data_IF_906838922011
#
_entry.id   IF_906838922011
#
_cell.length_a   1.000
_cell.length_b   1.000
_cell.length_c   1.000
_cell.angle_alpha   90.00
_cell.angle_beta   90.00
_cell.angle_gamma   90.00
#
_symmetry.space_group_name_H-M   'P 1'
#
loop_
_entity.id
_entity.type
_entity.pdbx_description
1 polymer ?
#
# COMPACT_ATOMS: atom_id res chain seq x y z
N UNK A 1 15.57 4.98 -69.78
CA UNK A 1 15.37 6.13 -69.01
C UNK A 1 15.47 6.04 -67.32
N UNK A 2 16.17 6.13 -66.06
CA UNK A 2 16.33 5.96 -65.15
C UNK A 2 15.89 7.36 -64.44
N UNK A 3 14.75 7.96 -63.85
CA UNK A 3 14.29 9.11 -63.09
C UNK A 3 15.28 8.92 -62.04
N UNK A 4 16.53 9.93 -61.36
CA UNK A 4 17.23 10.18 -60.30
C UNK A 4 15.86 11.18 -59.49
N UNK A 5 15.86 10.51 -58.47
CA UNK A 5 15.49 11.33 -57.20
C UNK A 5 16.98 11.60 -56.69
N UNK A 6 16.87 13.07 -56.31
CA UNK A 6 17.67 13.98 -55.48
C UNK A 6 17.96 13.53 -54.08
N UNK A 7 18.86 13.66 -53.35
CA UNK A 7 18.81 12.79 -52.05
C UNK A 7 19.32 14.14 -51.17
N UNK A 8 18.26 15.19 -51.49
CA UNK A 8 18.37 16.32 -50.28
C UNK A 8 17.76 17.17 -49.26
N UNK A 9 16.47 16.53 -49.34
CA UNK A 9 14.57 16.70 -48.82
C UNK A 9 14.50 15.83 -47.66
N UNK A 10 15.21 14.72 -47.51
CA UNK A 10 15.09 13.72 -46.55
C UNK A 10 15.83 13.90 -45.20
N UNK A 11 16.11 15.19 -44.96
CA UNK A 11 17.32 15.60 -43.41
C UNK A 11 16.76 16.58 -42.61
N UNK A 12 15.26 17.15 -43.23
CA UNK A 12 15.30 18.19 -42.69
C UNK A 12 13.51 18.51 -41.97
N UNK A 13 12.91 17.36 -42.21
CA UNK A 13 11.62 17.59 -41.26
C UNK A 13 11.55 16.13 -40.09
N UNK A 14 11.69 16.85 -38.85
CA UNK A 14 11.09 16.21 -37.66
C UNK A 14 12.27 16.30 -36.77
N UNK A 15 13.23 16.25 -36.77
CA UNK A 15 13.62 16.11 -35.07
C UNK A 15 13.20 17.38 -34.27
N UNK A 16 12.02 16.58 -34.35
CA UNK A 16 11.08 16.99 -32.73
C UNK A 16 9.91 15.59 -32.70
N UNK A 17 10.75 14.44 -32.55
CA UNK A 17 10.26 13.77 -31.14
C UNK A 17 10.92 13.50 -30.39
N UNK A 18 11.70 14.17 -29.61
CA UNK A 18 12.74 14.39 -28.37
C UNK A 18 11.75 13.97 -27.25
N UNK A 19 12.03 13.12 -26.22
CA UNK A 19 11.51 12.87 -25.12
C UNK A 19 9.88 13.26 -24.89
N UNK A 20 9.14 11.55 -24.85
CA UNK A 20 8.43 11.12 -24.13
C UNK A 20 8.38 9.49 -24.56
N UNK A 21 9.33 8.80 -23.19
CA UNK A 21 8.70 7.18 -23.08
C UNK A 21 10.06 6.74 -22.76
N UNK A 22 11.29 7.23 -22.21
CA UNK A 22 11.70 6.31 -20.99
C UNK A 22 10.87 6.92 -19.76
N UNK A 23 10.17 5.94 -19.66
CA UNK A 23 9.17 6.02 -18.42
C UNK A 23 10.44 4.90 -17.96
N UNK A 24 11.02 5.68 -16.99
CA UNK A 24 11.83 5.25 -15.97
C UNK A 24 10.79 4.72 -14.91
N UNK A 25 9.88 3.50 -15.41
CA UNK A 25 9.40 2.75 -14.60
C UNK A 25 10.87 2.06 -13.69
N UNK A 26 11.18 2.99 -12.06
CA UNK A 26 11.96 2.44 -11.37
C UNK A 26 11.07 1.62 -10.81
N UNK A 27 11.26 0.30 -10.75
CA UNK A 27 10.92 -0.53 -10.13
C UNK A 27 11.75 -0.42 -9.26
N UNK A 28 10.93 -0.11 -7.73
CA UNK A 28 11.47 -0.01 -7.01
C UNK A 28 11.32 -1.37 -6.34
N UNK A 29 12.35 -2.25 -6.54
CA UNK A 29 12.81 -3.88 -6.50
C UNK A 29 12.26 -3.80 -4.86
N UNK A 30 11.12 -3.91 -4.25
CA UNK A 30 10.62 -4.35 -3.29
C UNK A 30 11.45 -6.00 -3.10
N UNK A 31 11.98 -5.52 -1.48
CA UNK A 31 12.97 -6.66 -1.53
C UNK A 31 12.31 -7.83 -0.83
N UNK A 32 11.64 -8.09 -1.63
CA UNK A 32 10.18 -9.80 -1.27
C UNK A 32 10.76 -11.06 -1.99
N UNK A 33 11.63 -11.69 -1.46
CA UNK A 33 12.45 -13.40 -1.87
C UNK A 33 10.78 -14.27 -2.17
N UNK A 34 10.55 -14.76 -3.61
CA UNK A 34 9.40 -15.49 -4.16
C UNK A 34 8.78 -16.37 -3.26
N UNK A 35 10.02 -16.61 -2.16
CA UNK A 35 9.57 -18.25 -1.67
C UNK A 35 8.70 -17.95 -0.67
N UNK A 36 8.89 -17.19 0.56
CA UNK A 36 8.19 -16.62 1.90
C UNK A 36 6.39 -16.48 1.68
N UNK A 37 5.58 -16.81 0.46
CA UNK A 37 4.66 -15.87 -0.10
C UNK A 37 3.52 -16.67 0.80
N UNK A 38 3.30 -18.27 0.40
CA UNK A 38 2.10 -18.64 0.84
C UNK A 38 1.89 -19.20 2.81
N UNK A 39 2.84 -19.22 3.08
CA UNK A 39 2.90 -19.24 4.71
C UNK A 39 2.28 -17.87 5.07
N UNK A 40 2.96 -16.91 4.74
CA UNK A 40 2.91 -15.54 5.12
C UNK A 40 0.86 -15.20 4.92
N UNK A 41 1.45 -15.83 3.43
CA UNK A 41 -0.49 -14.98 2.90
C UNK A 41 -1.54 -15.74 3.91
N UNK A 42 -1.26 -17.19 4.04
CA UNK A 42 -2.27 -18.04 4.56
C UNK A 42 -2.30 -17.36 6.13
N UNK A 43 -1.66 -16.91 7.01
CA UNK A 43 -1.11 -15.88 8.10
C UNK A 43 -2.21 -14.80 7.92
N UNK A 44 -1.73 -13.89 6.81
CA UNK A 44 -2.54 -13.13 6.58
C UNK A 44 -3.95 -13.02 6.85
N UNK A 45 -4.33 -14.21 5.56
CA UNK A 45 -5.77 -14.40 5.71
C UNK A 45 -6.38 -14.68 6.85
N UNK A 46 -5.62 -15.37 7.70
CA UNK A 46 -5.89 -15.99 8.66
C UNK A 46 -6.62 -15.09 9.75
N UNK A 47 -5.18 -14.03 9.93
CA UNK A 47 -5.35 -12.77 10.93
C UNK A 47 -6.52 -12.21 10.39
N UNK A 48 -6.86 -11.47 8.96
CA UNK A 48 -7.78 -10.85 8.49
C UNK A 48 -9.46 -11.01 9.10
N UNK A 49 -9.05 -12.68 8.86
CA UNK A 49 -10.68 -12.93 8.68
C UNK A 49 -10.61 -13.20 10.70
N UNK A 50 -9.96 -13.65 11.66
CA UNK A 50 -10.12 -13.41 13.01
C UNK A 50 -10.10 -11.98 13.31
N UNK A 51 -9.71 -10.67 12.82
CA UNK A 51 -9.89 -9.33 13.18
C UNK A 51 -11.72 -9.15 12.54
N UNK A 52 -11.92 -9.38 11.35
CA UNK A 52 -13.35 -9.42 11.15
C UNK A 52 -14.27 -9.97 11.80
N UNK A 53 -14.17 -10.77 12.33
CA UNK A 53 -14.65 -11.53 13.10
C UNK A 53 -14.92 -11.00 14.85
N UNK A 54 -14.11 -10.61 15.19
CA UNK A 54 -13.72 -9.57 16.23
C UNK A 54 -14.52 -8.28 16.17
N UNK A 55 -14.36 -7.75 14.54
CA UNK A 55 -15.21 -6.20 14.79
C UNK A 55 -16.35 -6.60 14.83
N UNK A 56 -17.13 -7.52 14.26
CA UNK A 56 -18.73 -8.46 14.34
C UNK A 56 -18.86 -8.53 16.23
N UNK A 57 -18.11 -9.74 16.60
CA UNK A 57 -18.53 -9.45 18.23
C UNK A 57 -18.55 -7.89 18.70
N UNK A 58 -17.52 -7.42 18.51
CA UNK A 58 -17.18 -5.97 19.40
C UNK A 58 -17.23 -4.92 18.51
N UNK A 59 -18.56 -4.17 17.85
CA UNK A 59 -18.51 -2.78 17.19
C UNK A 59 -17.95 -1.40 17.60
N UNK A 60 -17.80 -1.72 19.02
CA UNK A 60 -17.67 -0.33 19.44
C UNK A 60 -16.45 -0.11 20.14
N UNK A 61 -15.83 -1.71 20.18
CA UNK A 61 -14.32 -1.71 20.37
C UNK A 61 -13.37 -1.43 19.37
N UNK A 62 -12.28 -0.24 19.63
CA UNK A 62 -11.02 -0.39 18.61
C UNK A 62 -10.29 -1.79 18.96
N UNK A 63 -9.94 -1.76 17.23
CA UNK A 63 -9.56 -3.24 17.17
C UNK A 63 -8.06 -3.18 17.45
N UNK A 64 -7.62 -4.27 18.18
CA UNK A 64 -6.18 -3.84 18.41
C UNK A 64 -5.28 -4.49 17.62
N UNK A 65 -4.07 -4.15 17.22
CA UNK A 65 -2.50 -4.93 16.29
C UNK A 65 -2.21 -5.09 17.58
N UNK A 66 -2.22 -4.46 19.37
CA UNK A 66 -1.87 -5.45 20.67
C UNK A 66 -3.02 -5.27 21.75
N UNK A 67 -2.08 -6.41 22.09
CA UNK A 67 -3.39 -7.03 23.78
C UNK A 67 -3.18 -5.73 24.50
N UNK A 68 -3.85 -5.70 25.61
CA UNK A 68 -4.24 -5.01 26.84
C UNK A 68 -2.90 -4.82 27.13
N UNK A 69 -1.94 -6.01 27.38
CA UNK A 69 -0.46 -5.93 27.14
C UNK A 69 0.48 -5.28 26.91
N UNK A 70 0.22 -4.89 25.09
CA UNK A 70 0.91 -4.09 24.35
C UNK A 70 2.00 -5.04 24.09
N UNK A 71 1.50 -6.40 23.75
CA UNK A 71 1.95 -7.52 22.54
C UNK A 71 1.21 -7.34 21.90
N UNK A 72 1.94 -7.42 20.85
CA UNK A 72 1.14 -7.72 18.85
C UNK A 72 0.20 -8.79 18.79
N UNK A 73 -1.25 -8.48 18.99
CA UNK A 73 -2.20 -9.49 19.11
C UNK A 73 -1.64 -9.90 17.51
N UNK A 74 -1.84 -9.80 16.63
CA UNK A 74 -1.42 -10.15 15.00
C UNK A 74 -0.13 -9.16 14.66
N UNK A 75 0.85 -9.49 14.74
CA UNK A 75 2.08 -9.34 13.89
C UNK A 75 2.06 -9.09 12.25
N UNK A 76 0.85 -10.15 11.89
CA UNK A 76 0.84 -10.08 10.28
C UNK A 76 -0.04 -9.22 9.60
N UNK A 77 -0.43 -8.26 10.50
CA UNK A 77 -1.79 -7.21 9.79
C UNK A 77 -0.69 -5.84 9.53
N UNK A 78 0.66 -6.00 9.69
CA UNK A 78 1.38 -4.89 9.90
C UNK A 78 1.46 -4.57 7.68
N UNK A 79 1.97 -3.11 7.96
CA UNK A 79 2.24 -2.85 6.42
C UNK A 79 3.30 -3.58 5.68
N UNK A 80 4.22 -3.86 6.89
CA UNK A 80 5.26 -4.65 5.63
C UNK A 80 4.99 -6.00 5.07
N UNK A 81 4.02 -6.52 6.10
CA UNK A 81 3.64 -8.12 5.34
C UNK A 81 2.46 -7.98 4.79
N UNK A 82 1.70 -7.12 4.90
CA UNK A 82 0.65 -6.25 3.94
C UNK A 82 1.53 -6.66 2.23
N UNK A 83 2.73 -5.42 2.28
CA UNK A 83 2.88 -5.16 0.69
C UNK A 83 3.39 -6.54 0.74
N UNK A 84 4.31 -7.61 1.55
CA UNK A 84 5.04 -8.81 1.03
C UNK A 84 3.52 -9.77 0.58
N UNK A 85 2.66 -9.49 0.65
CA UNK A 85 1.06 -10.46 0.37
C UNK A 85 0.85 -9.92 -0.78
N UNK A 86 0.93 -8.11 -1.13
CA UNK A 86 0.32 -7.62 -2.01
C UNK A 86 0.99 -8.08 -3.56
N UNK A 87 2.37 -8.02 -2.42
CA UNK A 87 3.30 -8.01 -4.20
C UNK A 87 3.51 -9.76 -4.76
N UNK A 88 3.31 -10.82 -3.90
CA UNK A 88 2.68 -12.02 -4.45
C UNK A 88 1.31 -12.07 -4.80
N UNK A 89 0.57 -11.80 -4.58
CA UNK A 89 -0.61 -11.22 -5.28
C UNK A 89 -0.84 -11.01 -6.63
N UNK A 90 0.01 -10.03 -6.47
CA UNK A 90 0.10 -9.40 -7.60
C UNK A 90 0.97 -9.87 -9.03
N UNK A 91 2.15 -10.82 -8.37
CA UNK A 91 2.51 -11.39 -9.44
C UNK A 91 2.46 -12.85 -9.30
N UNK A 92 1.75 -13.59 -9.02
CA UNK A 92 0.48 -15.13 -8.91
C UNK A 92 0.30 -15.55 -9.76
N UNK A 93 -0.21 -16.68 -9.95
CA UNK A 93 -1.20 -17.36 -11.10
C UNK A 93 -2.40 -17.15 -11.35
N UNK A 94 -3.20 -17.87 -11.69
CA UNK A 94 -4.68 -18.35 -11.70
C UNK A 94 -4.86 -18.73 -10.38
N UNK A 95 -5.92 -18.17 -9.65
CA UNK A 95 -6.17 -18.42 -8.36
C UNK A 95 -5.92 -17.32 -6.77
N UNK A 96 -4.88 -16.49 -7.30
CA UNK A 96 -4.69 -15.51 -6.39
C UNK A 96 -6.13 -14.48 -6.54
N UNK A 97 -6.98 -14.62 -7.77
CA UNK A 97 -8.05 -13.51 -7.80
C UNK A 97 -8.58 -13.41 -6.83
N UNK A 98 -9.09 -14.60 -6.59
CA UNK A 98 -10.49 -14.75 -5.41
C UNK A 98 -9.67 -14.18 -3.76
N UNK A 99 -8.45 -14.77 -3.72
CA UNK A 99 -7.54 -14.08 -2.40
C UNK A 99 -7.75 -12.89 -2.18
N UNK A 100 -7.18 -12.03 -3.44
CA UNK A 100 -7.14 -10.98 -3.48
C UNK A 100 -8.56 -10.21 -3.60
N UNK A 101 -9.09 -10.55 -3.99
CA UNK A 101 -11.07 -9.51 -4.08
C UNK A 101 -11.03 -10.44 -2.45
N UNK A 102 -10.87 -11.52 -1.63
CA UNK A 102 -11.23 -11.81 -0.26
C UNK A 102 -10.35 -10.38 0.19
N UNK A 103 -9.52 -10.36 0.44
CA UNK A 103 -8.51 -8.97 0.88
C UNK A 103 -9.38 -8.21 0.44
N UNK A 104 -9.30 -7.56 -0.57
CA UNK A 104 -9.95 -6.00 -0.92
C UNK A 104 -11.48 -5.79 -0.37
N UNK A 105 -11.85 -6.95 0.09
CA UNK A 105 -13.49 -6.79 0.83
C UNK A 105 -13.02 -6.45 2.03
N UNK A 106 -12.41 -6.95 3.01
CA UNK A 106 -12.83 -7.05 4.17
C UNK A 106 -11.46 -5.74 5.32
N UNK A 107 -10.00 -5.63 3.96
CA UNK A 107 -9.19 -5.07 4.47
C UNK A 107 -9.71 -3.50 4.57
N UNK A 108 -10.15 -3.01 3.66
CA UNK A 108 -10.83 -1.58 4.11
C UNK A 108 -10.97 -0.92 4.91
N UNK A 109 -12.85 -1.76 5.12
CA UNK A 109 -13.42 -1.72 6.10
C UNK A 109 -12.45 -1.72 7.73
N UNK A 110 -11.49 -2.70 7.91
CA UNK A 110 -10.76 -2.73 9.27
C UNK A 110 -9.79 -1.92 9.30
N UNK A 111 -9.16 -1.73 8.47
CA UNK A 111 -8.38 -0.42 8.25
C UNK A 111 -9.46 1.37 8.95
N UNK A 112 -10.20 1.52 8.20
CA UNK A 112 -11.12 2.59 8.24
C UNK A 112 -11.63 2.97 10.18
N UNK A 113 -11.45 1.72 10.48
CA UNK A 113 -12.15 1.76 12.25
C UNK A 113 -10.92 2.19 12.84
N UNK A 114 -9.84 1.46 12.28
CA UNK A 114 -8.25 2.23 13.16
C UNK A 114 -8.62 3.92 12.68
N UNK A 115 -8.75 4.15 11.64
CA UNK A 115 -8.54 5.44 11.68
C UNK A 115 -9.71 6.47 12.40
N UNK A 116 -10.81 6.00 12.47
CA UNK A 116 -12.37 6.89 13.13
C UNK A 116 -11.39 6.16 14.46
N UNK A 117 -11.05 5.52 15.16
CA UNK A 117 -10.37 5.32 16.20
C UNK A 117 -9.61 6.02 16.61
N UNK A 118 -8.16 6.51 16.05
CA UNK A 118 -7.42 7.39 16.54
C UNK A 118 -8.38 8.89 16.36
N UNK A 119 -8.76 9.21 15.08
CA UNK A 119 -9.89 10.40 15.19
C UNK A 119 -10.62 10.83 16.68
N UNK A 120 -10.98 9.57 16.54
CA UNK A 120 -12.11 9.86 18.07
C UNK A 120 -11.29 9.91 19.19
N UNK A 121 -9.95 9.43 19.10
CA UNK A 121 -8.89 9.81 20.40
C UNK A 121 -8.46 11.08 20.23
N UNK A 122 -8.79 12.07 19.15
CA UNK A 122 -7.68 13.35 19.14
C UNK A 122 -5.83 12.99 18.84
N UNK A 123 -5.87 12.01 18.13
CA UNK A 123 -4.99 11.38 18.20
C UNK A 123 -4.24 10.84 19.47
N UNK A 124 -4.51 10.99 20.71
CA UNK A 124 -4.09 10.28 21.93
C UNK A 124 -3.41 8.93 21.63
N UNK A 125 -4.63 7.91 21.51
CA UNK A 125 -4.68 6.60 21.27
C UNK A 125 -4.41 5.62 20.19
N UNK A 126 -4.02 4.91 19.67
CA UNK A 126 -3.96 3.83 18.32
C UNK A 126 -3.18 5.02 16.96
N UNK A 127 -2.01 5.22 17.62
CA UNK A 127 -1.00 6.04 17.01
C UNK A 127 -0.30 5.09 15.73
N UNK A 128 0.37 4.37 16.98
CA UNK A 128 0.90 3.00 16.26
C UNK A 128 -0.15 2.22 14.70
N UNK A 129 -1.32 1.86 15.52
CA UNK A 129 -1.86 1.21 14.22
C UNK A 129 -2.44 2.09 13.26
N UNK A 130 -2.81 3.34 13.48
CA UNK A 130 -2.86 4.81 12.48
C UNK A 130 -1.76 4.56 11.33
N UNK A 131 -0.53 4.76 12.22
CA UNK A 131 0.78 4.78 11.15
C UNK A 131 0.95 3.72 10.30
N UNK A 132 0.56 2.64 10.95
CA UNK A 132 0.71 0.69 9.90
C UNK A 132 -0.60 0.86 8.98
N UNK A 133 -1.97 1.55 9.25
CA UNK A 133 -2.85 1.88 8.43
C UNK A 133 -2.47 2.33 7.54
N UNK A 134 -2.06 3.81 7.28
CA UNK A 134 -1.56 4.48 6.44
C UNK A 134 -0.48 3.58 5.86
N UNK A 135 0.53 3.03 6.06
CA UNK A 135 1.55 2.37 5.46
C UNK A 135 0.64 0.65 4.68
N UNK A 136 -0.17 0.35 5.23
CA UNK A 136 -0.80 -0.83 4.07
C UNK A 136 -1.88 -0.23 3.23
N UNK A 137 -2.24 0.69 3.18
CA UNK A 137 -3.00 1.65 2.50
C UNK A 137 -1.74 2.12 1.14
N UNK A 138 -0.73 2.26 1.61
CA UNK A 138 0.42 3.26 0.47
C UNK A 138 0.62 1.86 -0.10
N UNK A 139 1.21 0.56 0.80
CA UNK A 139 1.15 -1.00 -0.01
C UNK A 139 -0.04 -1.24 -0.59
N UNK A 140 -0.75 -1.26 -0.01
CA UNK A 140 -2.11 -1.42 -1.54
C UNK A 140 -1.94 -0.94 -2.92
N UNK A 141 -1.96 0.52 -2.43
CA UNK A 141 -2.02 1.24 -3.81
C UNK A 141 -1.21 0.70 -4.39
N UNK A 142 0.33 0.57 -4.60
CA UNK A 142 1.14 0.76 -4.90
C UNK A 142 1.65 -0.03 -5.54
N UNK A 143 0.95 -1.62 -4.74
CA UNK A 143 1.34 -3.10 -5.30
C UNK A 143 0.06 -3.45 -6.64
N UNK A 144 -1.35 -3.03 -6.01
CA UNK A 144 -2.35 -3.17 -6.74
C UNK A 144 -3.35 -2.34 -7.62
N UNK A 145 -2.41 -1.57 -8.16
CA UNK A 145 -2.93 -0.18 -8.43
C UNK A 145 -4.11 -0.56 -9.66
N UNK A 146 -3.76 -1.45 -10.50
CA UNK A 146 -5.00 -2.02 -11.57
C UNK A 146 -6.51 -2.32 -10.67
N UNK A 147 -6.12 -2.78 -9.63
CA UNK A 147 -7.43 -3.33 -8.77
C UNK A 147 -8.29 -2.18 -8.14
N UNK A 148 -7.63 -1.49 -7.83
CA UNK A 148 -7.62 0.22 -7.07
C UNK A 148 -7.89 1.12 -7.90
N UNK A 149 -8.17 1.26 -8.85
CA UNK A 149 -8.10 2.44 -10.27
C UNK A 149 -9.17 3.37 -9.50
N UNK A 150 -10.40 2.87 -9.05
CA UNK A 150 -11.68 3.15 -9.10
C UNK A 150 -12.15 4.12 -7.60
N UNK A 151 -11.32 3.74 -6.92
CA UNK A 151 -10.84 4.18 -5.66
C UNK A 151 -10.41 5.46 -5.21
N UNK A 152 -11.50 6.65 -4.34
CA UNK A 152 -11.62 7.70 -4.47
C UNK A 152 -10.25 8.07 -3.61
N UNK A 153 -8.97 7.58 -3.38
CA UNK A 153 -8.03 7.72 -2.21
C UNK A 153 -6.76 7.71 -3.11
N UNK A 154 -6.16 8.77 -3.85
CA UNK A 154 -5.04 8.66 -4.76
C UNK A 154 -4.04 8.45 -3.55
N UNK A 155 -3.11 7.78 -4.15
CA UNK A 155 -1.51 7.77 -3.83
C UNK A 155 -0.65 8.67 -3.30
N UNK A 156 -1.29 10.08 -4.06
CA UNK A 156 -0.46 11.00 -3.75
C UNK A 156 -1.16 11.95 -2.87
N UNK A 157 -2.27 12.07 -2.51
CA UNK A 157 -3.31 12.35 -1.15
C UNK A 157 -2.51 11.86 -0.03
N UNK A 158 -2.53 10.75 -0.52
CA UNK A 158 -2.38 9.54 1.07
C UNK A 158 -0.42 10.32 1.89
N UNK A 159 0.14 10.33 0.84
CA UNK A 159 1.84 10.41 0.96
C UNK A 159 1.36 11.67 1.08
N UNK A 160 0.97 12.71 0.71
CA UNK A 160 0.69 14.54 1.54
C UNK A 160 0.36 14.90 3.01
N UNK A 161 -0.89 13.40 2.84
CA UNK A 161 -1.62 13.63 4.23
C UNK A 161 -0.72 13.10 5.03
N UNK A 162 0.63 12.21 4.93
CA UNK A 162 1.47 11.25 5.67
C UNK A 162 2.51 12.03 6.02
N UNK A 163 3.40 12.37 5.18
CA UNK A 163 3.89 13.83 5.01
C UNK A 163 4.11 14.96 6.71
N UNK A 164 2.50 15.61 6.19
CA UNK A 164 2.18 16.30 7.26
C UNK A 164 2.29 15.89 8.62
N UNK A 165 1.35 15.04 8.61
CA UNK A 165 2.00 14.16 10.07
C UNK A 165 3.05 13.64 10.62
N UNK A 166 3.95 13.23 9.35
CA UNK A 166 5.34 13.32 10.10
C UNK A 166 6.20 14.45 10.78
N UNK A 167 5.79 15.58 10.18
CA UNK A 167 6.20 17.15 10.58
C UNK A 167 5.36 17.92 11.78
N UNK A 168 4.23 17.21 12.32
CA UNK A 168 3.25 17.29 13.12
C UNK A 168 3.53 16.79 14.56
N UNK A 169 3.48 17.73 15.55
CA UNK A 169 3.57 17.08 16.95
C UNK A 169 2.87 15.85 17.28
N UNK A 170 1.36 15.50 16.49
CA UNK A 170 0.76 14.63 16.75
C UNK A 170 1.14 13.26 16.95
N UNK A 171 2.01 12.89 16.69
CA UNK A 171 2.56 11.37 16.86
C UNK A 171 4.04 11.78 17.53
N UNK A 172 3.73 10.64 18.37
CA UNK A 172 5.07 10.53 19.27
C UNK A 172 6.14 9.91 18.42
N UNK A 173 7.95 9.93 18.78
CA UNK A 173 8.90 9.88 17.85
C UNK A 173 9.09 8.36 17.56
N UNK A 174 8.43 7.29 17.90
CA UNK A 174 8.45 6.07 17.25
C UNK A 174 7.43 5.99 16.19
N UNK A 175 6.13 6.49 16.48
CA UNK A 175 5.09 6.56 15.31
C UNK A 175 5.58 7.11 14.18
N UNK A 176 6.17 8.30 14.28
CA UNK A 176 6.66 9.35 13.49
C UNK A 176 7.87 8.94 13.00
N UNK A 177 9.13 8.13 12.74
CA UNK A 177 9.48 7.70 12.74
C UNK A 177 9.27 6.37 11.70
N UNK A 178 8.52 5.55 12.37
CA UNK A 178 7.90 4.67 11.72
C UNK A 178 6.63 5.13 10.32
N UNK A 179 6.76 6.02 10.47
CA UNK A 179 5.90 6.37 9.48
C UNK A 179 6.76 6.95 8.32
N UNK A 180 7.61 8.07 8.24
CA UNK A 180 8.83 8.13 7.74
C UNK A 180 9.24 6.97 7.08
N UNK A 181 10.01 5.85 7.65
CA UNK A 181 10.23 4.61 6.94
C UNK A 181 9.54 4.26 5.69
N UNK A 182 7.90 4.08 6.44
CA UNK A 182 6.33 3.34 5.68
C UNK A 182 6.39 4.54 4.33
N UNK A 183 6.42 6.05 3.99
CA UNK A 183 6.25 6.90 3.43
C UNK A 183 7.25 6.45 2.33
N UNK A 184 8.43 6.05 2.94
CA UNK A 184 9.65 5.69 2.35
C UNK A 184 10.30 4.42 1.38
N UNK A 185 9.18 3.87 1.67
CA UNK A 185 8.81 2.45 1.08
C UNK A 185 7.86 2.63 0.11
N UNK A 186 6.95 2.62 0.29
CA UNK A 186 5.74 2.93 -0.16
C UNK A 186 4.76 3.76 -0.76
N UNK A 187 5.38 5.23 -0.87
CA UNK A 187 4.61 6.28 -1.07
C UNK A 187 5.51 6.24 -2.72
#
# INVERSE_FOLDING_TARGET
MQSFIRPRLALALSALVFTAACSSVVRTTLPYPAVQSSSLLTQYVYALRAAEQRQIAYPDEPLWLRDEGGRSVDTSLNADNAAMVFYALANGGPGNERITSEILQTLPPMLQRYEQAYEKSQGKWYQDEYVETIGVQLAMLSLLPAKLANQATSKSSLIAKANEMAKSEQLNAPARERLQVLVRRYG
#
